data_IF_891921780044
#
_entry.id   IF_891921780044
#
_cell.length_a   1.000
_cell.length_b   1.000
_cell.length_c   1.000
_cell.angle_alpha   90.00
_cell.angle_beta   90.00
_cell.angle_gamma   90.00
#
_symmetry.space_group_name_H-M   'P 1'
#
loop_
_entity.id
_entity.type
_entity.pdbx_description
1 polymer ?
#
# COMPACT_ATOMS: atom_id res chain seq x y z
N UNK A 1 -16.31 7.38 -5.18
CA UNK A 1 -16.43 6.33 -3.59
C UNK A 1 -15.01 5.54 -3.65
N UNK A 2 -14.53 5.55 -2.19
CA UNK A 2 -13.45 4.88 -2.03
C UNK A 2 -13.63 3.32 -1.71
N UNK A 3 -12.74 2.43 -1.77
CA UNK A 3 -12.46 1.06 -1.42
C UNK A 3 -12.82 0.96 -0.18
N UNK A 4 -13.19 -0.26 0.08
CA UNK A 4 -13.18 -0.88 1.43
C UNK A 4 -11.98 -1.33 1.87
N UNK A 5 -11.89 -1.57 3.47
CA UNK A 5 -10.52 -1.98 4.04
C UNK A 5 -10.04 -3.36 3.14
N UNK A 6 -10.89 -4.14 3.24
CA UNK A 6 -11.23 -5.81 2.48
C UNK A 6 -10.74 -5.31 1.24
N UNK A 7 -11.18 -4.53 0.14
CA UNK A 7 -10.69 -4.07 -1.41
C UNK A 7 -9.07 -4.00 -1.41
N UNK A 8 -8.79 -3.28 -0.16
CA UNK A 8 -7.80 -2.23 -0.35
C UNK A 8 -6.87 -3.60 -0.16
N UNK A 9 -6.93 -4.58 0.93
CA UNK A 9 -6.48 -5.10 1.80
C UNK A 9 -6.04 -6.40 0.94
N UNK A 10 -7.01 -6.84 -0.17
CA UNK A 10 -6.96 -7.77 -1.24
C UNK A 10 -5.96 -7.46 -2.29
N UNK A 11 -5.92 -5.82 -2.66
CA UNK A 11 -4.95 -5.55 -3.72
C UNK A 11 -3.45 -5.60 -3.07
N UNK A 12 -3.38 -5.43 -1.77
CA UNK A 12 -1.93 -5.21 -1.05
C UNK A 12 -1.87 -6.48 -0.95
N UNK A 13 -2.28 -7.87 -0.65
CA UNK A 13 -2.18 -8.98 -0.49
C UNK A 13 -1.76 -9.34 -1.76
N UNK A 14 -2.08 -9.34 -2.90
CA UNK A 14 -1.84 -9.52 -4.09
C UNK A 14 -0.69 -8.71 -4.10
N UNK A 15 -0.41 -7.80 -4.55
CA UNK A 15 0.74 -7.55 -4.91
C UNK A 15 2.45 -7.74 -4.36
N UNK A 16 1.98 -7.74 -2.62
CA UNK A 16 2.82 -8.33 -1.82
C UNK A 16 3.27 -10.00 -2.49
N UNK A 17 2.28 -10.72 -2.49
CA UNK A 17 2.60 -12.19 -3.00
C UNK A 17 2.77 -12.87 -4.41
N UNK A 18 2.59 -11.41 -5.21
CA UNK A 18 3.25 -11.69 -6.24
C UNK A 18 4.37 -11.30 -6.40
N UNK A 19 5.00 -10.45 -5.83
CA UNK A 19 6.25 -9.73 -5.94
C UNK A 19 7.31 -10.49 -5.21
N UNK A 20 8.70 -10.55 -6.08
CA UNK A 20 9.83 -10.98 -5.65
C UNK A 20 10.31 -10.84 -4.40
N UNK A 21 10.62 -11.69 -3.62
CA UNK A 21 10.94 -11.64 -2.14
C UNK A 21 12.35 -10.63 -1.88
N UNK A 22 12.46 -10.06 -2.91
CA UNK A 22 13.62 -8.74 -2.64
C UNK A 22 12.53 -7.41 -2.83
N UNK A 23 11.61 -7.59 -3.16
CA UNK A 23 10.33 -6.40 -3.62
C UNK A 23 9.48 -6.08 -3.37
N UNK A 24 9.19 -7.08 -1.87
CA UNK A 24 7.84 -7.11 -1.08
C UNK A 24 7.83 -5.48 -0.61
N UNK A 25 9.40 -4.99 0.18
CA UNK A 25 8.56 -3.67 0.66
C UNK A 25 8.53 -2.68 -0.41
N UNK A 26 8.92 -3.35 -1.73
CA UNK A 26 9.48 -2.16 -2.84
C UNK A 26 7.72 -1.86 -3.24
N UNK A 27 7.09 -3.12 -3.57
CA UNK A 27 5.25 -2.91 -3.43
C UNK A 27 4.68 -2.86 -2.71
N UNK A 28 4.69 -2.49 -1.57
CA UNK A 28 4.03 -1.95 -0.27
C UNK A 28 4.39 -0.62 -0.22
N UNK A 29 5.39 0.19 -1.03
CA UNK A 29 5.66 1.70 -1.00
C UNK A 29 4.65 1.67 -2.05
N UNK A 30 4.55 1.19 -2.92
CA UNK A 30 3.94 1.22 -4.90
C UNK A 30 2.42 1.45 -4.59
N UNK A 31 2.03 0.45 -3.70
CA UNK A 31 0.55 0.45 -3.10
C UNK A 31 -0.18 1.59 -2.06
N UNK A 32 0.96 2.19 -1.25
CA UNK A 32 1.03 3.31 -0.69
C UNK A 32 0.72 4.64 -1.07
N UNK A 33 1.50 4.78 -2.22
CA UNK A 33 1.56 5.65 -2.80
C UNK A 33 0.27 5.62 -3.57
N UNK A 34 -0.24 4.62 -3.98
CA UNK A 34 -1.53 4.46 -5.35
C UNK A 34 -2.68 5.03 -4.98
N UNK A 35 -3.03 4.13 -3.73
CA UNK A 35 -4.03 4.15 -2.86
C UNK A 35 -4.20 5.03 -1.69
N UNK A 36 -2.89 6.12 -1.70
CA UNK A 36 -3.23 6.63 -0.49
C UNK A 36 -4.42 7.30 0.45
N UNK A 37 -4.85 7.78 -0.56
CA UNK A 37 -6.39 8.51 -0.10
C UNK A 37 -7.43 7.93 0.27
N UNK A 38 -7.71 6.68 -0.31
CA UNK A 38 -8.38 5.76 0.31
C UNK A 38 -8.12 4.87 1.43
N UNK A 39 -6.48 4.88 1.42
CA UNK A 39 -6.17 4.25 2.98
C UNK A 39 -6.54 5.42 4.18
N UNK A 40 -6.04 5.97 3.82
CA UNK A 40 -5.92 7.17 4.99
C UNK A 40 -7.65 7.33 5.44
N UNK A 41 -9.08 7.11 4.42
CA UNK A 41 -10.36 7.04 4.52
C UNK A 41 -10.47 5.62 5.62
N UNK A 42 -9.99 4.17 5.22
CA UNK A 42 -10.30 2.99 6.03
C UNK A 42 -9.17 2.68 7.21
N UNK A 43 -8.00 3.64 7.27
CA UNK A 43 -6.97 2.96 8.36
C UNK A 43 -5.85 2.55 7.73
N UNK A 44 -4.56 2.91 8.25
CA UNK A 44 -3.44 1.91 7.57
C UNK A 44 -3.76 0.39 8.23
N UNK A 45 -3.92 0.67 9.93
CA UNK A 45 -3.81 -0.76 10.40
C UNK A 45 -4.60 -2.30 9.77
N UNK A 46 -6.64 -1.59 9.79
CA UNK A 46 -7.38 -2.21 9.04
C UNK A 46 -6.75 -2.40 7.41
N UNK A 47 -5.99 -1.80 7.18
CA UNK A 47 -5.77 -2.66 5.48
C UNK A 47 -4.44 -3.39 5.49
N UNK A 48 -3.46 -3.57 6.67
CA UNK A 48 -2.75 -4.87 6.76
C UNK A 48 -2.90 -5.79 6.94
N UNK A 49 -4.38 -5.79 8.45
CA UNK A 49 -4.81 -6.48 8.93
C UNK A 49 -5.40 -7.87 7.93
N UNK A 50 -6.38 -6.74 6.93
CA UNK A 50 -7.48 -7.20 5.68
C UNK A 50 -6.10 -8.62 4.64
N UNK A 51 -5.06 -7.27 4.40
CA UNK A 51 -4.02 -7.97 3.86
C UNK A 51 -3.62 -9.22 4.24
N UNK A 52 -3.61 -9.56 5.23
CA UNK A 52 -3.19 -10.36 6.48
C UNK A 52 -1.40 -11.07 6.59
N UNK A 53 -1.03 -9.19 6.26
CA UNK A 53 0.91 -9.74 6.26
C UNK A 53 1.01 -8.74 7.75
N UNK A 54 2.40 -8.85 8.18
CA UNK A 54 2.61 -8.91 8.94
C UNK A 54 2.61 -7.16 9.58
N UNK A 55 2.56 -7.09 10.73
CA UNK A 55 1.54 -6.05 11.17
C UNK A 55 2.91 -4.64 11.26
N UNK A 56 4.58 -5.27 11.03
CA UNK A 56 5.60 -4.62 11.19
C UNK A 56 5.38 -3.79 9.92
N UNK A 57 4.37 -4.07 8.87
CA UNK A 57 4.63 -3.27 7.29
C UNK A 57 3.62 -2.22 7.60
N UNK A 58 2.95 -1.79 8.89
CA UNK A 58 1.86 -0.50 8.53
C UNK A 58 3.32 0.55 8.85
N UNK A 59 4.10 0.33 9.08
CA UNK A 59 5.13 1.68 9.29
C UNK A 59 5.65 1.76 7.58
N UNK A 60 6.01 0.73 7.04
CA UNK A 60 6.49 0.98 5.66
C UNK A 60 5.11 1.83 4.97
N UNK A 61 4.04 1.44 5.33
CA UNK A 61 2.47 1.69 4.31
C UNK A 61 2.42 3.05 4.92
N UNK A 62 2.97 3.46 6.03
CA UNK A 62 2.78 4.78 7.03
C UNK A 62 4.28 5.84 5.89
N UNK A 63 5.10 4.72 5.69
CA UNK A 63 6.30 6.09 5.08
C UNK A 63 5.54 6.48 3.39
N UNK A 64 5.30 5.00 2.71
CA UNK A 64 4.49 5.50 1.68
C UNK A 64 3.59 6.48 1.47
N UNK A 65 2.57 6.65 2.44
CA UNK A 65 1.51 7.89 2.39
C UNK A 65 2.23 9.02 2.75
N UNK A 66 3.33 9.05 3.36
CA UNK A 66 3.79 10.37 3.42
C UNK A 66 4.85 10.69 1.90
N UNK A 67 5.24 9.79 1.89
CA UNK A 67 5.90 9.96 0.76
C UNK A 67 4.94 10.04 -0.37
N UNK A 68 3.96 10.00 -0.59
CA UNK A 68 2.67 10.59 -1.80
C UNK A 68 2.36 11.82 -1.60
N UNK A 69 2.83 12.71 -1.17
CA UNK A 69 2.52 14.33 -1.04
C UNK A 69 3.52 14.81 -1.90
N UNK A 70 4.58 13.78 -2.06
CA UNK A 70 5.82 14.65 -3.18
C UNK A 70 5.76 13.70 -4.81
N UNK A 71 4.72 12.66 -4.17
CA UNK A 71 5.22 11.98 -6.02
C UNK A 71 3.55 11.38 -6.37
N UNK A 72 3.44 10.89 -7.38
CA UNK A 72 2.32 10.45 -7.66
C UNK A 72 2.63 8.80 -8.96
N UNK A 73 1.72 8.18 -8.65
CA UNK A 73 1.85 6.25 -9.35
C UNK A 73 2.60 6.72 -10.66
N UNK A 74 1.89 7.51 -11.23
CA UNK A 74 2.08 7.98 -12.48
C UNK A 74 3.47 8.37 -13.08
N UNK A 75 4.30 9.01 -12.01
CA UNK A 75 5.79 9.73 -11.98
C UNK A 75 6.76 8.70 -11.70
N UNK A 76 5.87 7.71 -10.67
CA UNK A 76 6.96 6.40 -9.87
C UNK A 76 6.89 5.25 -11.50
N UNK A 77 6.18 5.46 -12.55
CA UNK A 77 6.30 4.48 -13.34
C UNK A 77 6.72 4.77 -14.77
N UNK A 78 7.03 6.18 -14.91
CA UNK A 78 7.52 6.67 -16.32
C UNK A 78 8.73 7.02 -16.12
N UNK A 79 9.37 5.95 -16.96
CA UNK A 79 10.56 6.03 -17.67
C UNK A 79 10.76 6.04 -18.94
#
# INVERSE_FOLDING_TARGET
>A
MGKTASELGGILAEMYKNAQKKEQVTMIHLFGVQYHEEILQVGIREVVEEAGIHSTYRTELSKAIKLAKYVTPLQIFKH
#
